data_IF_649264531184
#
_entry.id   IF_649264531184
#
_cell.length_a   1.000
_cell.length_b   1.000
_cell.length_c   1.000
_cell.angle_alpha   90.00
_cell.angle_beta   90.00
_cell.angle_gamma   90.00
#
_symmetry.space_group_name_H-M   'P 1'
#
loop_
_entity.id
_entity.type
_entity.pdbx_description
1 polymer ?
#
# COMPACT_ATOMS: atom_id res chain seq x y z
N UNK A 1 -17.97 16.23 13.06
CA UNK A 1 -18.91 15.91 11.88
C UNK A 1 -18.69 14.79 11.61
N UNK A 2 -20.21 14.39 11.40
CA UNK A 2 -20.78 13.00 11.46
C UNK A 2 -20.33 12.32 10.27
N UNK A 3 -19.66 11.44 10.31
CA UNK A 3 -19.59 10.34 8.87
C UNK A 3 -20.59 10.40 7.68
N UNK A 4 -20.15 10.42 6.52
CA UNK A 4 -21.80 10.55 5.26
C UNK A 4 -22.36 11.52 5.50
N UNK A 5 -22.43 12.67 6.71
CA UNK A 5 -23.27 13.66 6.42
C UNK A 5 -22.91 15.37 5.55
N UNK A 6 -24.23 15.93 4.92
CA UNK A 6 -24.04 17.20 4.43
C UNK A 6 -22.92 18.18 5.12
N UNK A 7 -22.88 18.26 6.20
CA UNK A 7 -21.64 19.29 7.01
C UNK A 7 -19.90 18.64 6.63
N UNK A 8 -20.06 17.59 6.19
CA UNK A 8 -19.10 16.80 5.91
C UNK A 8 -18.18 16.45 4.87
N UNK A 9 -19.34 16.82 3.92
CA UNK A 9 -19.55 16.98 2.82
C UNK A 9 -19.20 18.25 1.78
N UNK A 10 -20.06 19.11 2.65
CA UNK A 10 -19.34 20.76 2.37
C UNK A 10 -18.37 20.88 3.05
N UNK A 11 -17.68 20.32 4.10
CA UNK A 11 -16.40 20.76 4.51
C UNK A 11 -15.45 20.13 3.65
N UNK A 12 -15.57 19.18 3.55
CA UNK A 12 -14.54 18.34 2.18
C UNK A 12 -14.56 19.17 0.78
N UNK A 13 -15.88 19.41 0.29
CA UNK A 13 -15.83 19.99 -0.99
C UNK A 13 -14.90 21.36 -0.83
N UNK A 14 -15.68 22.47 0.28
CA UNK A 14 -14.81 23.72 0.78
C UNK A 14 -13.27 23.03 0.41
N UNK A 15 -12.25 22.77 1.59
CA UNK A 15 -11.25 22.22 2.03
C UNK A 15 -10.23 21.49 1.04
N UNK A 16 -11.13 20.86 0.09
CA UNK A 16 -10.73 19.56 -0.87
C UNK A 16 -10.61 19.95 -2.07
N UNK A 17 -12.15 20.17 -3.06
CA UNK A 17 -12.68 19.85 -3.99
C UNK A 17 -12.40 21.19 -4.23
N UNK A 18 -12.60 22.19 -4.09
CA UNK A 18 -12.59 23.63 -4.47
C UNK A 18 -10.95 24.28 -4.24
N UNK A 19 -10.27 23.21 -4.25
CA UNK A 19 -8.73 23.32 -3.82
C UNK A 19 -7.97 22.75 -4.74
N UNK A 20 -8.74 21.82 -5.45
CA UNK A 20 -7.59 20.97 -6.38
C UNK A 20 -6.88 20.33 -5.75
N UNK A 21 -7.19 19.70 -4.51
CA UNK A 21 -6.54 18.99 -3.12
C UNK A 21 -6.94 17.09 -3.80
N UNK A 22 -7.78 17.00 -4.73
CA UNK A 22 -8.40 15.76 -5.02
C UNK A 22 -6.98 15.20 -6.01
N UNK A 23 -7.44 13.84 -5.80
CA UNK A 23 -6.92 12.83 -7.12
C UNK A 23 -7.04 11.93 -6.60
N UNK A 24 -6.93 11.30 -8.07
CA UNK A 24 -7.43 9.83 -8.41
C UNK A 24 -5.86 8.85 -8.68
N UNK A 25 -4.35 9.14 -7.77
CA UNK A 25 -3.63 8.38 -7.80
C UNK A 25 -3.35 8.04 -6.09
N UNK A 26 -3.31 7.02 -5.91
CA UNK A 26 -3.09 6.19 -4.71
C UNK A 26 -1.75 6.29 -4.12
N UNK A 27 -1.75 6.78 -3.08
CA UNK A 27 -0.31 6.47 -2.35
C UNK A 27 0.33 5.11 -1.94
N UNK A 28 1.76 5.30 -2.07
CA UNK A 28 2.27 3.34 -1.42
C UNK A 28 2.28 3.58 -0.22
N UNK A 29 1.75 2.35 0.13
CA UNK A 29 2.53 2.50 2.12
C UNK A 29 3.63 2.78 2.40
N UNK A 30 4.55 3.10 1.69
CA UNK A 30 5.88 3.82 2.02
C UNK A 30 5.81 5.06 2.03
N UNK A 31 5.25 5.63 0.89
CA UNK A 31 5.20 6.97 1.29
C UNK A 31 4.79 7.48 2.57
N UNK A 32 3.52 7.07 3.10
CA UNK A 32 3.05 7.43 4.24
C UNK A 32 3.01 6.53 5.46
N UNK A 33 3.92 5.73 5.65
CA UNK A 33 4.34 4.51 6.71
C UNK A 33 6.02 4.04 7.05
N UNK A 34 6.62 4.51 5.85
CA UNK A 34 7.46 4.15 5.73
C UNK A 34 8.36 2.35 6.08
N UNK A 35 7.89 1.99 7.47
CA UNK A 35 8.43 0.72 8.03
C UNK A 35 7.14 0.60 9.32
N UNK A 36 6.83 -0.71 9.51
CA UNK A 36 6.42 -1.06 11.00
C UNK A 36 6.81 -1.24 12.14
N UNK A 37 6.45 -0.99 12.81
CA UNK A 37 6.49 -0.83 14.45
C UNK A 37 6.26 -2.21 14.79
N UNK A 38 7.24 -3.22 15.29
CA UNK A 38 7.44 -4.49 15.85
C UNK A 38 7.74 -4.70 17.06
N UNK A 39 6.63 -5.46 18.19
CA UNK A 39 7.25 -5.94 19.57
C UNK A 39 8.24 -6.67 19.26
N UNK A 40 8.48 -7.62 20.63
CA UNK A 40 9.70 -8.12 21.00
C UNK A 40 9.65 -9.23 20.22
N UNK A 41 8.49 -9.92 20.10
CA UNK A 41 7.60 -11.02 19.33
C UNK A 41 7.40 -10.87 18.24
N UNK A 42 7.16 -10.19 17.37
CA UNK A 42 7.70 -9.62 15.89
C UNK A 42 5.88 -9.55 15.50
N UNK A 43 5.58 -8.97 16.55
CA UNK A 43 3.65 -8.76 16.47
C UNK A 43 3.42 -6.95 16.03
N UNK A 44 2.85 -6.69 15.52
CA UNK A 44 2.18 -5.55 15.65
C UNK A 44 1.71 -5.01 16.72
N UNK A 45 2.31 -3.67 17.47
CA UNK A 45 1.80 -3.27 19.09
C UNK A 45 0.10 -3.44 18.98
N UNK A 46 -0.54 -3.65 19.72
CA UNK A 46 -1.68 -3.16 19.90
C UNK A 46 -2.14 -1.75 20.21
N UNK A 47 -2.48 -0.96 19.08
CA UNK A 47 -2.97 0.42 19.58
C UNK A 47 -4.04 0.95 20.27
N UNK A 48 -3.90 2.05 20.78
CA UNK A 48 -5.44 2.46 21.40
C UNK A 48 -5.99 2.50 21.14
N UNK A 49 -6.62 2.68 20.16
CA UNK A 49 -7.72 2.92 19.28
C UNK A 49 -7.45 1.86 17.52
N UNK A 50 -8.54 1.62 17.32
CA UNK A 50 -8.34 0.62 15.37
C UNK A 50 -7.39 -0.60 15.89
N UNK A 51 -7.97 -1.15 14.92
CA UNK A 51 -6.92 -2.62 14.89
C UNK A 51 -5.46 -2.35 14.66
N UNK A 52 -4.56 -3.51 14.93
CA UNK A 52 -3.47 -3.96 14.86
C UNK A 52 -3.02 -3.97 13.40
N UNK A 53 -2.95 -3.10 12.25
CA UNK A 53 -2.87 -3.33 11.23
C UNK A 53 -1.81 -2.15 10.35
N UNK A 54 -1.23 -2.62 8.91
CA UNK A 54 0.03 -1.86 8.35
C UNK A 54 -0.64 -0.32 8.64
N UNK A 55 -2.13 -0.26 7.80
CA UNK A 55 -2.25 1.45 8.21
C UNK A 55 -2.33 2.27 8.97
N UNK A 56 -2.27 1.55 10.76
CA UNK A 56 -2.20 2.14 11.89
C UNK A 56 -1.25 3.11 12.07
N UNK A 57 -0.93 4.56 11.99
CA UNK A 57 -0.06 5.23 12.46
C UNK A 57 0.74 4.80 14.01
N UNK A 58 0.21 3.87 15.00
CA UNK A 58 0.58 3.08 16.43
C UNK A 58 1.57 1.92 15.69
N UNK A 59 1.33 1.71 14.96
CA UNK A 59 2.01 0.16 13.77
C UNK A 59 3.14 0.16 13.19
N UNK A 60 3.28 1.93 12.72
CA UNK A 60 3.85 2.27 11.46
C UNK A 60 4.99 3.24 11.94
N UNK A 61 6.28 3.69 11.44
CA UNK A 61 6.88 4.85 11.54
C UNK A 61 6.38 6.03 10.65
N UNK A 62 6.11 6.80 10.96
CA UNK A 62 5.77 8.41 10.21
C UNK A 62 5.65 7.97 8.45
N UNK A 63 5.34 9.18 8.05
CA UNK A 63 5.86 9.50 6.25
C UNK A 63 6.98 9.75 5.81
N UNK A 64 7.68 9.26 4.83
CA UNK A 64 8.76 9.17 4.17
C UNK A 64 9.23 10.34 4.01
N UNK A 65 10.23 10.99 4.41
CA UNK A 65 11.23 12.12 4.63
C UNK A 65 12.32 11.92 3.58
N UNK A 66 12.78 12.70 3.16
CA UNK A 66 13.47 12.82 1.83
C UNK A 66 15.29 12.43 2.61
N UNK A 67 15.59 12.63 3.92
CA UNK A 67 17.01 12.19 4.57
C UNK A 67 16.73 10.48 4.48
N UNK A 68 15.62 9.97 4.74
CA UNK A 68 15.25 8.64 4.76
C UNK A 68 15.49 8.33 3.52
N UNK A 69 15.08 8.44 2.09
CA UNK A 69 15.15 8.43 1.07
C UNK A 69 16.57 8.62 0.69
N UNK A 70 17.04 9.20 0.91
CA UNK A 70 18.60 9.22 0.37
C UNK A 70 19.29 8.42 1.42
N UNK A 71 18.95 7.63 2.27
CA UNK A 71 19.83 6.93 3.45
C UNK A 71 19.24 5.52 3.43
N UNK A 72 18.04 4.91 2.15
CA UNK A 72 17.62 3.67 1.86
C UNK A 72 18.95 2.72 0.94
N UNK A 73 18.70 1.49 1.97
CA UNK A 73 19.07 0.28 1.18
C UNK A 73 18.81 0.02 -0.12
N UNK A 74 16.77 -0.16 0.13
CA UNK A 74 16.43 0.36 -1.62
C UNK A 74 16.57 1.36 -2.91
N UNK A 75 17.53 1.45 -3.87
CA UNK A 75 16.91 2.10 -4.41
C UNK A 75 16.38 3.18 -4.51
N UNK A 76 16.40 4.33 -4.57
CA UNK A 76 15.20 5.34 -4.81
C UNK A 76 14.74 5.25 -6.34
N UNK A 77 15.08 5.07 -7.21
CA UNK A 77 14.27 4.75 -8.66
C UNK A 77 13.33 3.04 -8.38
N UNK A 78 13.52 2.11 -7.33
CA UNK A 78 12.70 1.00 -7.50
C UNK A 78 11.42 1.31 -6.23
N UNK A 79 11.44 2.59 -5.53
CA UNK A 79 10.60 2.59 -4.22
C UNK A 79 9.11 3.60 -5.18
N UNK A 80 8.16 2.98 -5.24
CA UNK A 80 6.87 3.22 -5.50
C UNK A 80 6.74 4.54 -4.46
N UNK A 81 6.04 5.95 -5.16
CA UNK A 81 5.65 6.75 -4.08
C UNK A 81 4.05 7.14 -4.05
N UNK A 82 3.55 6.91 -5.71
CA UNK A 82 2.07 6.94 -6.52
C UNK A 82 2.05 6.26 -7.37
N UNK A 83 0.79 5.87 -7.06
CA UNK A 83 0.32 5.20 -9.08
C UNK A 83 -1.03 5.35 -9.11
N UNK A 84 -1.67 5.20 -9.94
CA UNK A 84 -2.51 5.42 -10.50
C UNK A 84 -3.82 4.36 -9.59
N UNK A 85 -4.92 4.99 -9.50
CA UNK A 85 -5.80 4.49 -8.23
C UNK A 85 -6.54 3.50 -8.89
N UNK A 86 -6.87 2.36 -8.05
CA UNK A 86 -8.04 1.37 -8.70
C UNK A 86 -9.21 1.90 -7.93
N UNK A 87 -10.00 1.07 -8.41
CA UNK A 87 -11.34 1.34 -7.45
C UNK A 87 -11.35 0.59 -5.90
N UNK A 88 -11.96 1.42 -5.01
CA UNK A 88 -11.70 1.13 -3.59
C UNK A 88 -12.54 0.30 -3.15
N UNK A 89 -13.61 -0.59 -3.44
CA UNK A 89 -14.54 -1.48 -3.66
C UNK A 89 -15.60 -0.47 -2.85
N UNK A 90 -15.78 1.05 -2.81
CA UNK A 90 -16.53 2.13 -2.23
C UNK A 90 -17.17 3.55 -3.18
N UNK A 91 -18.08 4.00 -3.51
CA UNK A 91 -18.24 4.67 -3.90
C UNK A 91 -18.69 6.12 -3.37
N UNK A 92 -18.66 7.39 -3.83
CA UNK A 92 -19.17 8.32 -3.31
C UNK A 92 -20.45 8.56 -2.42
N UNK A 93 -20.71 8.44 -1.22
CA UNK A 93 -21.59 8.82 -0.63
C UNK A 93 -23.03 9.37 -0.83
N UNK A 94 -22.36 10.56 -0.96
CA UNK A 94 -23.44 12.09 -1.33
C UNK A 94 -22.03 12.86 -2.99
N UNK A 95 -22.59 13.71 -3.73
CA UNK A 95 -22.37 14.42 -4.69
C UNK A 95 -21.08 14.92 -4.11
N UNK A 96 -20.27 14.98 -4.60
CA UNK A 96 -18.83 16.45 -4.21
C UNK A 96 -18.48 16.95 -5.54
N UNK A 97 -18.60 18.66 -5.63
CA UNK A 97 -18.34 19.24 -6.94
C UNK A 97 -19.10 18.69 -8.30
N UNK A 98 -18.33 18.29 -9.20
CA UNK A 98 -18.51 17.85 -10.59
C UNK A 98 -19.03 15.73 -10.15
N UNK A 99 -18.60 15.32 -9.34
CA UNK A 99 -18.87 14.23 -9.45
C UNK A 99 -19.87 13.62 -8.45
N UNK A 100 -20.66 13.06 -9.12
CA UNK A 100 -22.09 12.58 -8.95
C UNK A 100 -22.10 11.31 -7.03
N UNK A 101 -23.24 11.57 -6.66
CA UNK A 101 -23.25 9.91 -5.93
C UNK A 101 -23.33 8.77 -6.87
N UNK A 102 -22.49 7.62 -5.77
CA UNK A 102 -21.86 6.67 -6.93
C UNK A 102 -20.99 6.25 -7.78
N UNK A 103 -20.10 7.54 -7.78
CA UNK A 103 -19.00 7.92 -8.29
C UNK A 103 -17.99 6.43 -7.53
N UNK A 104 -17.20 5.92 -8.32
CA UNK A 104 -16.04 5.40 -8.19
C UNK A 104 -14.85 5.86 -7.38
N UNK A 105 -14.43 5.86 -6.27
CA UNK A 105 -13.50 6.31 -5.40
C UNK A 105 -11.90 5.68 -5.50
N UNK A 106 -10.93 6.20 -5.48
CA UNK A 106 -9.58 5.60 -5.46
C UNK A 106 -9.21 5.63 -3.68
N UNK A 107 -8.57 4.39 -3.48
CA UNK A 107 -8.08 4.42 -2.14
C UNK A 107 -6.79 5.47 -1.81
N UNK A 108 -7.00 5.95 -0.38
CA UNK A 108 -5.72 7.10 -0.55
C UNK A 108 -4.80 6.19 -0.21
N UNK A 109 -4.21 5.28 0.20
CA UNK A 109 -2.68 4.51 0.16
C UNK A 109 -3.16 2.92 0.07
N UNK A 110 -2.08 2.32 0.10
CA UNK A 110 -2.07 0.90 -0.41
C UNK A 110 -1.88 0.48 1.09
N UNK A 111 -2.27 -0.77 1.09
CA UNK A 111 -2.77 -1.92 1.93
C UNK A 111 -1.26 -1.94 3.23
N UNK A 112 0.02 -1.80 2.77
CA UNK A 112 0.93 -2.37 3.49
C UNK A 112 1.22 -3.43 3.21
N UNK A 113 2.16 -4.40 3.80
CA UNK A 113 3.12 -5.64 3.61
C UNK A 113 2.15 -6.98 4.26
N UNK A 114 1.81 -7.98 3.60
CA UNK A 114 1.08 -9.00 3.87
C UNK A 114 1.59 -10.20 3.41
N UNK A 115 0.93 -11.15 4.16
CA UNK A 115 1.52 -12.58 3.57
C UNK A 115 1.44 -13.29 2.05
N UNK A 116 2.21 -13.86 1.71
CA UNK A 116 1.89 -13.96 0.28
C UNK A 116 0.28 -15.02 0.18
N UNK A 117 0.30 -15.95 0.86
CA UNK A 117 -0.26 -16.95 1.04
C UNK A 117 -1.79 -16.85 1.26
N UNK A 118 -1.99 -15.49 1.86
CA UNK A 118 -3.98 -15.52 2.02
C UNK A 118 -3.81 -13.83 2.39
N UNK A 119 -2.71 -12.91 2.06
CA UNK A 119 -2.91 -11.89 2.05
C UNK A 119 -3.10 -11.39 3.45
N UNK A 120 -3.20 -11.66 4.49
CA UNK A 120 -2.96 -11.31 6.02
C UNK A 120 -1.43 -11.03 6.60
N UNK A 121 -1.53 -10.48 7.42
CA UNK A 121 -0.90 -9.52 8.32
C UNK A 121 -0.36 -10.98 9.39
N UNK A 122 0.85 -11.29 9.22
CA UNK A 122 1.64 -11.62 10.31
C UNK A 122 1.03 -12.15 11.33
N UNK A 123 0.98 -12.96 12.01
CA UNK A 123 0.74 -13.09 13.94
C UNK A 123 1.57 -14.30 14.57
N UNK A 124 2.09 -13.73 15.38
CA UNK A 124 3.26 -14.78 15.86
C UNK A 124 2.42 -14.73 17.43
N UNK A 125 3.11 -15.65 18.28
CA UNK A 125 2.56 -16.78 19.56
C UNK A 125 3.56 -15.97 20.08
N UNK A 126 3.68 -15.91 21.95
CA UNK A 126 4.06 -15.62 23.15
C UNK A 126 5.58 -16.23 22.55
N UNK A 127 6.65 -15.62 22.39
CA UNK A 127 7.90 -16.61 23.14
C UNK A 127 8.36 -16.53 21.39
N UNK A 128 8.20 -16.30 20.30
CA UNK A 128 8.29 -16.77 18.94
C UNK A 128 9.52 -15.49 18.61
N UNK A 129 10.79 -17.14 18.36
CA UNK A 129 12.38 -16.16 18.51
C UNK A 129 12.36 -15.74 17.05
N UNK A 130 13.44 -14.75 17.06
CA UNK A 130 13.57 -13.33 16.18
C UNK A 130 14.30 -13.90 14.89
N UNK A 131 15.30 -15.04 14.96
CA UNK A 131 15.91 -15.66 13.88
C UNK A 131 15.73 -17.20 13.64
N UNK A 132 15.86 -17.90 12.90
CA UNK A 132 16.03 -18.87 11.75
C UNK A 132 14.86 -19.08 11.00
N UNK A 133 14.73 -20.22 10.44
CA UNK A 133 13.96 -20.32 9.54
C UNK A 133 12.13 -20.07 9.58
N UNK A 134 11.62 -20.58 11.04
CA UNK A 134 10.77 -20.20 11.55
C UNK A 134 10.36 -19.17 12.41
N UNK A 135 11.28 -18.10 12.88
CA UNK A 135 11.32 -16.84 13.18
C UNK A 135 10.97 -15.60 12.48
N UNK A 136 10.26 -14.58 13.32
CA UNK A 136 9.46 -13.45 12.94
C UNK A 136 10.11 -12.95 11.95
N UNK A 137 11.20 -12.67 11.66
CA UNK A 137 12.08 -12.36 10.82
C UNK A 137 12.07 -12.66 9.38
N UNK A 138 12.35 -13.73 9.64
CA UNK A 138 12.07 -15.07 7.63
C UNK A 138 10.41 -14.80 7.47
N UNK A 139 9.82 -14.71 8.20
CA UNK A 139 8.43 -14.28 7.94
C UNK A 139 7.99 -12.97 7.60
N UNK A 140 8.24 -12.02 8.05
CA UNK A 140 8.33 -10.72 7.57
C UNK A 140 8.95 -10.61 5.99
N UNK A 141 9.92 -11.21 6.15
CA UNK A 141 10.78 -11.02 5.23
C UNK A 141 10.18 -11.73 3.77
N UNK A 142 9.21 -12.72 4.12
CA UNK A 142 8.50 -13.31 3.06
C UNK A 142 7.09 -12.75 3.03
N UNK A 143 7.02 -11.43 3.15
CA UNK A 143 5.61 -10.64 2.99
C UNK A 143 6.00 -9.85 2.19
N UNK A 144 4.64 -9.75 1.29
CA UNK A 144 5.03 -8.25 -0.01
C UNK A 144 4.28 -7.19 0.33
N UNK A 145 4.36 -6.04 -0.08
CA UNK A 145 3.53 -4.84 -0.21
C UNK A 145 2.31 -5.01 -0.88
N UNK A 146 1.06 -4.97 -0.75
CA UNK A 146 -0.26 -5.32 -1.31
C UNK A 146 -0.63 -3.83 -2.10
N UNK A 147 -0.13 -3.96 -2.88
CA UNK A 147 -0.52 -2.99 -4.33
C UNK A 147 -1.59 -3.18 -4.95
N UNK A 148 -2.65 -3.71 -4.71
CA UNK A 148 -3.62 -4.13 -5.55
C UNK A 148 -4.26 -2.52 -5.13
N UNK A 149 -4.23 -1.54 -4.04
CA UNK A 149 -4.80 -0.48 -4.79
C UNK A 149 -4.03 0.89 -5.50
N UNK A 150 -3.30 0.11 -6.36
CA UNK A 150 -2.49 0.69 -8.21
C UNK A 150 -3.14 -0.50 -9.02
N UNK A 151 -3.95 0.27 -10.02
CA UNK A 151 -4.47 -0.41 -11.05
C UNK A 151 -4.66 0.45 -12.73
N UNK A 152 -4.57 -0.64 -13.19
CA UNK A 152 -4.27 -0.26 -15.23
C UNK A 152 -5.54 0.30 -15.42
N UNK A 153 -5.77 1.51 -14.94
CA UNK A 153 -7.15 2.22 -15.54
C UNK A 153 -6.62 3.14 -16.83
N UNK A 154 -5.57 2.75 -17.46
CA UNK A 154 -4.95 3.56 -18.59
C UNK A 154 -4.83 2.81 -19.74
N UNK A 155 -5.47 2.20 -20.13
CA UNK A 155 -6.41 1.47 -21.10
C UNK A 155 -5.35 0.26 -20.86
N UNK A 156 -5.21 -0.54 -19.75
CA UNK A 156 -4.38 -1.72 -19.45
C UNK A 156 -3.00 -1.11 -18.68
N UNK A 157 -2.59 -0.08 -18.65
CA UNK A 157 -1.49 0.42 -17.76
C UNK A 157 -1.47 1.48 -16.59
N UNK A 158 -0.96 1.02 -15.60
CA UNK A 158 -0.51 2.12 -14.75
C UNK A 158 0.94 3.21 -14.79
N UNK A 159 0.64 4.05 -14.28
CA UNK A 159 1.86 4.78 -13.86
C UNK A 159 2.28 4.90 -13.00
N UNK A 160 3.68 4.69 -12.92
CA UNK A 160 4.11 4.77 -11.23
C UNK A 160 4.99 6.19 -11.01
N UNK A 161 5.18 6.39 -9.92
CA UNK A 161 6.01 7.60 -9.77
C UNK A 161 6.85 7.23 -8.75
N UNK A 162 8.72 7.46 -8.64
CA UNK A 162 9.01 6.41 -7.87
C UNK A 162 10.00 7.25 -7.00
N UNK A 163 10.89 7.41 -5.93
CA UNK A 163 11.65 7.96 -5.04
C UNK A 163 12.68 8.68 -5.87
N UNK A 164 13.16 8.76 -6.94
CA UNK A 164 13.82 9.47 -8.03
C UNK A 164 13.06 10.24 -8.78
N UNK A 165 11.62 10.65 -8.67
CA UNK A 165 11.02 11.19 -8.97
C UNK A 165 10.39 10.87 -11.16
N UNK A 166 11.35 9.66 -11.11
CA UNK A 166 10.96 9.08 -12.54
C UNK A 166 9.42 8.65 -12.72
N UNK A 167 8.87 8.22 -13.67
CA UNK A 167 7.75 7.72 -13.77
C UNK A 167 7.88 6.78 -15.09
N UNK A 168 6.82 5.01 -14.80
CA UNK A 168 7.24 3.91 -15.79
C UNK A 168 5.45 3.78 -15.46
N UNK A 169 5.53 3.05 -17.15
CA UNK A 169 4.17 2.41 -17.36
C UNK A 169 4.43 1.09 -17.11
N UNK A 170 3.51 0.66 -16.29
CA UNK A 170 3.33 -0.81 -16.06
C UNK A 170 2.06 -1.35 -16.76
N UNK A 171 2.25 -2.19 -17.98
CA UNK A 171 1.18 -2.79 -18.54
C UNK A 171 0.87 -4.43 -17.33
N UNK A 172 -0.52 -4.15 -17.40
CA UNK A 172 -0.86 -5.15 -17.20
C UNK A 172 -1.39 -6.65 -17.91
N UNK A 173 -0.12 -7.57 -18.15
CA UNK A 173 -0.48 -8.59 -19.24
C UNK A 173 -1.18 -9.59 -19.36
N UNK A 174 -1.90 -9.45 -18.44
CA UNK A 174 -2.81 -11.10 -18.33
C UNK A 174 -4.38 -10.41 -18.19
N UNK A 175 -4.90 -9.30 -17.89
CA UNK A 175 -5.86 -8.20 -17.67
C UNK A 175 -6.73 -8.95 -16.77
N UNK A 176 -6.58 -8.87 -15.66
CA UNK A 176 -6.69 -9.52 -14.25
C UNK A 176 -7.31 -7.93 -13.52
N UNK A 177 -6.88 -6.62 -14.43
CA UNK A 177 -6.86 -5.31 -13.19
C UNK A 177 -5.92 -5.56 -12.02
N UNK A 178 -4.97 -6.28 -12.05
CA UNK A 178 -3.99 -5.66 -10.54
C UNK A 178 -2.85 -6.26 -11.38
N UNK A 179 -1.88 -5.42 -10.92
CA UNK A 179 -0.50 -5.41 -10.68
C UNK A 179 0.38 -6.46 -9.46
N UNK A 180 1.01 -7.48 -9.95
CA UNK A 180 0.79 -8.53 -9.45
C UNK A 180 2.27 -8.81 -8.52
N UNK A 181 3.04 -8.32 -8.01
CA UNK A 181 4.58 -8.53 -7.30
C UNK A 181 4.83 -9.86 -6.42
N UNK A 182 4.62 -11.20 -7.41
CA UNK A 182 4.03 -12.06 -6.80
C UNK A 182 3.54 -13.29 -5.84
N UNK A 183 2.14 -12.38 -5.80
CA UNK A 183 1.26 -13.16 -4.73
C UNK A 183 0.29 -14.39 -5.89
N UNK A 184 0.29 -15.37 -5.20
CA UNK A 184 -0.35 -16.54 -5.84
C UNK A 184 -1.95 -16.32 -6.37
N UNK A 185 -2.59 -17.05 -7.26
CA UNK A 185 -3.96 -16.49 -7.67
C UNK A 185 -4.72 -17.30 -6.37
N UNK A 186 -4.20 -18.06 -5.64
CA UNK A 186 -4.93 -18.99 -4.67
C UNK A 186 -4.96 -18.04 -3.45
N UNK A 187 -4.29 -16.45 -3.36
CA UNK A 187 -3.94 -16.02 -2.35
C UNK A 187 -5.65 -15.74 -1.69
N UNK A 188 -6.43 -15.43 -2.82
CA UNK A 188 -7.71 -15.15 -2.46
C UNK A 188 -8.06 -13.22 -2.81
N UNK A 189 -6.77 -12.74 -3.47
CA UNK A 189 -6.48 -11.37 -3.52
C UNK A 189 -7.12 -11.02 -4.78
N UNK A 190 -7.87 -11.25 -5.90
CA UNK A 190 -8.89 -11.39 -7.23
C UNK A 190 -7.45 -11.46 -8.19
N UNK A 191 -6.82 -12.25 -7.75
CA UNK A 191 -5.29 -12.45 -9.48
C UNK A 191 -5.95 -13.30 -9.79
N UNK A 192 -6.08 -13.24 -11.32
CA UNK A 192 -6.49 -14.74 -12.01
C UNK A 192 -5.37 -15.64 -11.94
N UNK A 193 -3.43 -15.11 -11.91
CA UNK A 193 -2.57 -15.99 -12.31
C UNK A 193 -1.56 -15.35 -11.56
N UNK A 194 -0.10 -16.35 -11.65
CA UNK A 194 0.61 -16.10 -10.78
C UNK A 194 1.92 -15.42 -11.63
N UNK A 195 1.43 -14.63 -12.85
CA UNK A 195 2.52 -13.68 -13.51
C UNK A 195 2.61 -12.67 -12.84
N UNK A 196 3.56 -12.28 -12.99
CA UNK A 196 4.53 -11.00 -12.33
C UNK A 196 4.55 -10.21 -13.25
N UNK A 197 3.98 -9.05 -12.53
CA UNK A 197 3.38 -7.55 -13.69
C UNK A 197 5.00 -6.83 -12.82
N UNK A 198 5.09 -6.88 -11.92
CA UNK A 198 5.96 -6.12 -10.86
C UNK A 198 7.06 -6.20 -10.17
N UNK A 199 7.62 -7.40 -10.69
CA UNK A 199 8.73 -7.81 -9.74
C UNK A 199 9.57 -7.02 -8.86
N UNK A 200 10.08 -7.18 -7.66
CA UNK A 200 10.76 -6.48 -6.42
C UNK A 200 11.79 -5.84 -6.76
N UNK A 201 12.71 -6.46 -8.06
CA UNK A 201 13.63 -5.69 -8.91
C UNK A 201 13.28 -4.27 -9.13
N UNK A 202 12.16 -4.07 -9.86
CA UNK A 202 11.76 -2.98 -10.10
C UNK A 202 10.91 -2.15 -9.55
N UNK A 203 9.95 -2.49 -8.51
CA UNK A 203 8.90 -2.49 -7.70
C UNK A 203 8.96 -2.98 -6.11
N UNK A 204 9.83 -2.21 -5.34
CA UNK A 204 10.72 -2.29 -3.94
C UNK A 204 9.12 -3.01 -3.20
N UNK A 205 8.76 -4.05 -2.68
CA UNK A 205 7.88 -4.94 -1.79
C UNK A 205 8.27 -5.24 -0.64
N UNK A 206 9.32 -4.98 -0.23
CA UNK A 206 9.62 -5.31 1.74
C UNK A 206 8.31 -4.68 2.93
N UNK A 207 8.70 -5.13 3.98
CA UNK A 207 7.49 -4.79 5.21
C UNK A 207 8.54 -3.67 5.93
N UNK A 208 9.85 -3.50 5.44
CA UNK A 208 10.74 -2.12 5.84
C UNK A 208 11.65 -1.68 4.94
N UNK A 209 11.73 -0.76 4.89
CA UNK A 209 12.53 0.46 4.13
C UNK A 209 14.45 0.26 4.66
N UNK A 210 14.47 -0.44 5.73
CA UNK A 210 15.50 -0.41 6.52
C UNK A 210 16.06 -1.77 6.74
N UNK A 211 17.02 -2.64 6.29
CA UNK A 211 18.03 -3.68 6.17
C UNK A 211 19.29 -3.69 6.54
N UNK A 212 19.60 -4.94 6.86
CA UNK A 212 20.51 -5.60 5.88
C UNK A 212 19.59 -6.25 5.19
N UNK A 213 19.06 -6.24 3.88
CA UNK A 213 18.05 -6.78 2.96
C UNK A 213 18.89 -7.92 2.15
N UNK A 214 18.69 -9.23 2.64
CA UNK A 214 19.72 -10.23 1.70
C UNK A 214 19.02 -10.09 0.62
N UNK A 215 20.70 -10.65 0.05
CA UNK A 215 20.39 -10.49 -1.56
C UNK A 215 19.71 -11.54 -2.49
#
# INVERSE_FOLDING_TARGET
MVPGSEERRAHVESRIYNKFYNTNYTASWFLVRMELKLDANGNLPAPPCGDAHPANLFCTAGPLVQKKLDLLDAPSNTLPMLGCGGFAAETLPLAVGDAEQGSPMAKSFTDGPVLLGDLTVPVFGAGAPKTGPSGWWATWSNTRQDYRGFAPVHRGVCNLLFGDGSVRAVKDGNRDGFLNNGFPASSGGGFQGDSVEIPETEVFSRWSLEGPFPD
#
